data_IF_675500480276
#
_entry.id   IF_675500480276
#
_cell.length_a   1.000
_cell.length_b   1.000
_cell.length_c   1.000
_cell.angle_alpha   90.00
_cell.angle_beta   90.00
_cell.angle_gamma   90.00
#
_symmetry.space_group_name_H-M   'P 1'
#
loop_
_entity.id
_entity.type
_entity.pdbx_description
1 polymer ?
#
# COMPACT_ATOMS: atom_id res chain seq x y z
N UNK A 1 -14.45 60.12 -0.12
CA UNK A 1 -13.33 60.49 -1.31
C UNK A 1 -14.06 58.78 -2.02
N UNK A 2 -14.03 59.53 -3.21
CA UNK A 2 -15.08 58.40 -4.55
C UNK A 2 -13.67 57.81 -5.07
N UNK A 3 -13.57 56.62 -5.81
CA UNK A 3 -13.00 56.36 -6.40
C UNK A 3 -13.35 54.79 -7.18
N UNK A 4 -13.82 54.96 -8.05
CA UNK A 4 -15.10 54.02 -8.97
C UNK A 4 -14.09 52.85 -9.71
N UNK A 5 -15.06 51.36 -9.77
CA UNK A 5 -14.81 49.99 -10.49
C UNK A 5 -15.00 50.41 -11.30
N UNK A 6 -14.15 50.08 -12.43
CA UNK A 6 -14.11 49.86 -13.71
C UNK A 6 -14.54 48.43 -14.73
N UNK A 7 -15.37 48.44 -15.50
CA UNK A 7 -16.43 47.21 -15.89
C UNK A 7 -15.17 46.21 -16.70
N UNK A 8 -15.34 44.73 -16.27
CA UNK A 8 -14.48 43.74 -16.96
C UNK A 8 -15.09 43.63 -18.26
N UNK A 9 -14.13 43.48 -19.50
CA UNK A 9 -14.70 43.16 -21.32
C UNK A 9 -14.56 41.74 -21.17
N UNK A 10 -15.92 41.89 -21.66
CA UNK A 10 -16.53 40.28 -22.43
C UNK A 10 -15.97 40.23 -24.06
N UNK A 11 -15.33 39.25 -23.57
CA UNK A 11 -14.94 38.57 -25.56
C UNK A 11 -15.72 38.28 -25.40
N UNK A 12 -16.65 38.65 -27.12
CA UNK A 12 -16.91 38.11 -27.56
C UNK A 12 -16.59 37.05 -29.16
N UNK A 13 -17.17 36.22 -29.06
CA UNK A 13 -17.11 34.98 -30.04
C UNK A 13 -17.62 35.68 -31.63
N UNK A 14 -16.90 35.47 -32.63
CA UNK A 14 -16.91 35.83 -33.94
C UNK A 14 -16.88 34.78 -34.98
N UNK A 15 -18.45 34.18 -35.48
CA UNK A 15 -19.16 33.77 -36.24
C UNK A 15 -18.52 34.27 -37.94
N UNK A 16 -17.82 33.45 -38.40
CA UNK A 16 -17.69 33.57 -40.38
C UNK A 16 -18.01 32.39 -40.70
N UNK A 17 -19.31 32.38 -41.33
CA UNK A 17 -19.58 31.59 -42.36
C UNK A 17 -19.47 32.62 -43.27
N UNK A 18 -19.28 31.72 -44.79
CA UNK A 18 -19.29 32.15 -46.16
C UNK A 18 -18.29 32.35 -46.87
N UNK A 19 -17.65 31.35 -48.08
CA UNK A 19 -18.80 31.03 -49.41
C UNK A 19 -17.84 29.66 -50.56
N UNK A 20 -18.60 29.60 -51.04
CA UNK A 20 -18.10 28.41 -51.89
C UNK A 20 -16.68 28.97 -52.76
N UNK A 21 -16.31 28.16 -53.36
CA UNK A 21 -15.46 28.39 -54.73
C UNK A 21 -15.44 26.46 -55.32
N UNK A 22 -15.65 26.15 -55.95
CA UNK A 22 -15.60 24.92 -57.23
C UNK A 22 -14.25 25.31 -57.79
N UNK A 23 -13.35 24.20 -58.04
CA UNK A 23 -12.42 23.95 -59.19
C UNK A 23 -12.02 22.90 -58.85
N UNK A 24 -12.25 21.56 -59.44
CA UNK A 24 -11.56 20.00 -59.51
C UNK A 24 -10.17 20.33 -60.31
N UNK A 25 -9.50 19.09 -59.24
CA UNK A 25 -8.17 18.48 -59.90
C UNK A 25 -7.96 17.33 -58.97
N UNK A 26 -8.13 16.44 -59.37
CA UNK A 26 -8.20 14.78 -58.94
C UNK A 26 -6.56 14.64 -58.02
N UNK A 27 -7.02 14.23 -56.91
CA UNK A 27 -5.61 13.91 -56.13
C UNK A 27 -6.14 12.37 -56.29
N UNK A 28 -4.82 11.46 -56.75
CA UNK A 28 -5.04 9.74 -56.37
C UNK A 28 -4.42 9.87 -54.38
N UNK A 29 -5.78 10.22 -53.31
CA UNK A 29 -5.47 9.44 -52.20
C UNK A 29 -4.94 8.37 -51.95
N UNK A 30 -4.01 7.76 -51.66
CA UNK A 30 -3.20 6.60 -51.28
C UNK A 30 -3.58 6.89 -50.06
N UNK A 31 -4.50 6.02 -49.83
CA UNK A 31 -5.15 5.63 -48.49
C UNK A 31 -3.80 5.17 -47.93
N UNK A 32 -3.70 5.83 -46.58
CA UNK A 32 -2.35 5.17 -45.95
C UNK A 32 -3.50 4.85 -44.64
N UNK A 33 -3.79 3.21 -44.91
CA UNK A 33 -4.32 2.59 -44.01
C UNK A 33 -3.43 2.65 -42.33
N UNK A 34 -3.86 3.51 -41.88
CA UNK A 34 -3.27 3.25 -40.20
C UNK A 34 -3.91 2.36 -39.89
N UNK A 35 -2.70 0.98 -39.61
CA UNK A 35 -3.35 0.05 -38.99
C UNK A 35 -3.53 0.31 -37.36
N UNK A 36 -4.45 -0.09 -36.51
CA UNK A 36 -4.25 0.40 -35.08
C UNK A 36 -2.93 -0.17 -34.89
N UNK A 37 -2.08 0.15 -34.08
CA UNK A 37 -1.08 -0.66 -33.45
C UNK A 37 -1.44 -1.23 -32.41
N UNK A 38 -0.97 -2.96 -32.26
CA UNK A 38 -1.32 -3.70 -31.16
C UNK A 38 -1.72 -2.69 -29.74
N UNK A 39 -2.33 -3.02 -29.19
CA UNK A 39 -2.63 -2.26 -28.10
C UNK A 39 -1.80 -3.20 -27.32
N UNK A 40 -0.87 -2.07 -26.46
CA UNK A 40 0.15 -2.87 -25.27
C UNK A 40 -0.40 -3.37 -24.37
N UNK A 41 -1.05 -4.85 -24.20
CA UNK A 41 -1.68 -5.49 -23.59
C UNK A 41 -0.15 -5.10 -21.87
N UNK A 42 -1.24 -4.18 -20.87
CA UNK A 42 -0.74 -4.03 -19.70
C UNK A 42 0.05 -5.53 -19.15
N UNK A 43 0.83 -5.90 -19.00
CA UNK A 43 1.49 -7.01 -18.67
C UNK A 43 0.84 -7.10 -17.19
N UNK A 44 0.43 -8.43 -16.73
CA UNK A 44 0.31 -8.73 -14.92
C UNK A 44 1.18 -7.88 -14.57
N UNK A 45 2.36 -8.00 -14.78
CA UNK A 45 3.27 -7.77 -13.86
C UNK A 45 3.68 -6.45 -13.52
N UNK A 46 3.22 -5.55 -13.97
CA UNK A 46 2.78 -4.05 -13.95
C UNK A 46 1.91 -3.11 -12.61
N UNK A 47 1.00 -4.26 -12.47
CA UNK A 47 -0.46 -4.44 -11.74
C UNK A 47 -0.32 -4.78 -10.39
N UNK A 48 0.28 -3.64 -9.26
CA UNK A 48 0.76 -3.98 -8.17
C UNK A 48 -0.54 -4.30 -7.28
N UNK A 49 -2.20 -4.07 -8.10
CA UNK A 49 -2.55 -4.41 -6.99
C UNK A 49 -3.82 -5.97 -7.49
N UNK A 50 -2.91 -6.81 -8.06
CA UNK A 50 -3.86 -8.39 -8.12
C UNK A 50 -3.73 -8.52 -6.40
N UNK A 51 -5.03 -9.83 -6.51
CA UNK A 51 -5.45 -10.22 -5.21
C UNK A 51 -4.00 -10.90 -4.89
N UNK A 52 -2.87 -12.04 -5.64
CA UNK A 52 -2.28 -12.58 -5.01
C UNK A 52 -1.08 -11.50 -4.36
N UNK A 53 -0.94 -10.12 -5.36
CA UNK A 53 0.44 -9.62 -4.60
C UNK A 53 -0.01 -8.83 -3.30
N UNK A 54 -1.70 -8.44 -3.23
CA UNK A 54 -2.29 -7.81 -2.10
C UNK A 54 -2.08 -8.80 -0.92
N UNK A 55 -2.98 -9.94 -1.17
CA UNK A 55 -3.16 -10.70 -0.39
C UNK A 55 -2.52 -12.37 -0.10
N UNK A 56 -1.80 -12.56 -0.70
CA UNK A 56 -1.10 -13.32 -0.69
C UNK A 56 0.38 -13.82 -1.31
N UNK A 57 1.15 -12.27 -1.18
CA UNK A 57 2.31 -11.89 -1.72
C UNK A 57 3.27 -13.34 -0.96
N UNK A 58 4.27 -13.40 -1.34
CA UNK A 58 4.84 -14.64 -0.64
C UNK A 58 6.49 -14.41 -0.02
N UNK A 59 6.59 -13.37 -0.39
CA UNK A 59 7.72 -12.62 0.68
C UNK A 59 7.55 -11.52 1.73
N UNK A 60 5.95 -11.69 2.07
CA UNK A 60 5.06 -10.79 3.27
C UNK A 60 5.01 -11.41 4.02
N UNK A 61 5.45 -11.11 4.93
CA UNK A 61 5.36 -12.06 6.67
C UNK A 61 3.79 -12.23 7.32
N UNK A 62 3.52 -13.33 7.84
CA UNK A 62 1.99 -13.20 7.87
C UNK A 62 1.88 -13.64 9.65
N UNK A 63 1.16 -13.44 9.67
CA UNK A 63 0.50 -13.92 11.31
C UNK A 63 -0.83 -14.21 11.52
N UNK A 64 -1.43 -14.98 12.19
CA UNK A 64 -2.76 -15.29 12.64
C UNK A 64 -2.39 -17.27 12.19
N UNK A 65 -3.67 -17.02 11.33
CA UNK A 65 -3.70 -18.33 10.26
C UNK A 65 -3.56 -18.08 8.93
N UNK A 66 -2.01 -19.18 8.29
CA UNK A 66 -1.69 -18.76 6.88
C UNK A 66 -2.78 -19.40 6.11
N UNK A 67 -3.85 -20.18 6.76
CA UNK A 67 -4.64 -20.84 6.09
C UNK A 67 -6.33 -20.13 6.00
N UNK A 68 -6.19 -18.94 6.29
CA UNK A 68 -7.38 -18.69 7.19
C UNK A 68 -8.95 -17.99 5.97
N UNK A 69 -9.67 -17.98 6.34
CA UNK A 69 -10.50 -17.44 5.57
C UNK A 69 -11.12 -16.77 4.70
N UNK A 70 -10.22 -15.60 5.92
CA UNK A 70 -10.35 -14.17 5.40
C UNK A 70 -9.06 -13.57 5.78
N UNK A 71 -8.68 -12.85 5.04
CA UNK A 71 -7.14 -12.22 4.76
C UNK A 71 -7.16 -10.26 4.76
N UNK A 72 -6.73 -10.18 6.17
CA UNK A 72 -6.38 -8.95 6.64
C UNK A 72 -5.32 -8.38 6.46
N UNK A 73 -4.95 -7.35 6.00
CA UNK A 73 -3.73 -6.55 5.07
C UNK A 73 -3.73 -5.49 5.78
N UNK A 74 -2.07 -5.30 7.03
CA UNK A 74 -1.90 -3.82 7.66
C UNK A 74 -0.96 -3.13 6.89
N UNK A 75 -0.67 -2.01 6.57
CA UNK A 75 0.27 -0.92 5.79
C UNK A 75 0.18 -0.33 7.10
N UNK A 76 1.49 -0.25 7.58
CA UNK A 76 2.09 0.54 9.14
C UNK A 76 3.18 0.99 8.85
N UNK A 77 3.57 1.46 9.71
CA UNK A 77 4.98 2.12 10.46
C UNK A 77 5.29 2.51 11.89
N UNK A 78 6.12 1.56 11.72
CA UNK A 78 7.13 1.38 13.29
C UNK A 78 7.06 2.87 14.50
N UNK A 79 7.04 3.84 13.86
CA UNK A 79 6.96 5.31 14.51
C UNK A 79 5.48 5.70 14.83
N UNK A 80 4.47 5.56 13.85
CA UNK A 80 3.54 5.67 13.79
C UNK A 80 2.81 5.23 15.37
N UNK A 81 2.42 6.40 16.09
CA UNK A 81 1.46 6.02 16.93
C UNK A 81 -0.13 5.51 16.63
N UNK A 82 -0.31 5.80 15.95
CA UNK A 82 -1.71 5.18 15.89
C UNK A 82 -1.45 3.49 15.41
N UNK A 83 -0.61 2.96 14.72
CA UNK A 83 -0.66 1.51 14.35
C UNK A 83 -0.23 1.15 15.68
N UNK A 84 0.87 1.91 16.54
CA UNK A 84 0.92 0.94 17.98
C UNK A 84 0.11 1.02 18.59
N UNK A 85 -1.24 1.84 18.74
CA UNK A 85 -2.35 1.82 19.74
C UNK A 85 -3.30 0.44 19.10
N UNK A 86 -3.26 0.45 17.66
CA UNK A 86 -4.04 -0.44 17.42
C UNK A 86 -3.87 -2.05 17.40
N UNK A 87 -2.43 -2.10 17.35
CA UNK A 87 -1.28 -3.55 17.39
C UNK A 87 -2.07 -4.62 18.05
N UNK A 88 -2.33 -4.26 20.05
CA UNK A 88 -2.60 -5.10 20.87
C UNK A 88 -4.23 -5.39 20.28
N UNK A 89 -5.20 -4.68 20.04
CA UNK A 89 -6.65 -4.65 19.73
C UNK A 89 -6.70 -5.68 18.37
N UNK A 90 -5.94 -5.48 16.80
CA UNK A 90 -5.51 -6.18 16.41
C UNK A 90 -5.24 -7.45 16.35
N UNK A 91 -4.40 -7.64 17.11
CA UNK A 91 -3.20 -8.98 16.94
C UNK A 91 -4.76 -10.13 18.26
N UNK A 92 -5.13 -9.13 19.19
CA UNK A 92 -6.86 -9.84 19.59
C UNK A 92 -7.75 -10.33 19.25
N UNK A 93 -7.77 -9.17 18.46
CA UNK A 93 -9.05 -9.76 16.84
C UNK A 93 -8.86 -10.81 16.35
N UNK A 94 -7.58 -11.38 15.94
CA UNK A 94 -6.93 -11.94 14.80
C UNK A 94 -6.95 -13.63 15.81
N UNK A 95 -6.42 -13.57 16.94
CA UNK A 95 -6.35 -14.85 17.89
C UNK A 95 -7.85 -15.44 18.19
N UNK A 96 -8.90 -14.41 18.20
CA UNK A 96 -9.92 -14.90 18.86
C UNK A 96 -10.92 -15.25 17.99
N UNK A 97 -10.72 -14.63 16.93
CA UNK A 97 -11.60 -15.31 15.72
C UNK A 97 -10.83 -16.77 14.62
N UNK A 98 -9.54 -16.97 15.14
CA UNK A 98 -8.86 -18.17 14.40
C UNK A 98 -8.47 -18.32 13.40
N UNK A 99 -9.35 -17.67 12.20
CA UNK A 99 -9.45 -17.90 11.15
C UNK A 99 -9.07 -16.27 10.29
N UNK A 100 -8.47 -15.88 10.83
CA UNK A 100 -7.79 -14.89 10.00
C UNK A 100 -6.60 -14.99 9.35
N UNK A 101 -6.21 -15.00 8.56
CA UNK A 101 -4.81 -14.51 7.92
C UNK A 101 -4.51 -12.90 8.03
N UNK A 102 -3.67 -12.59 8.86
CA UNK A 102 -3.34 -10.89 8.94
C UNK A 102 -1.69 -10.94 8.17
N UNK A 103 -1.30 -10.35 7.08
CA UNK A 103 -0.64 -9.95 6.17
C UNK A 103 0.47 -8.39 6.81
N UNK A 104 1.38 -8.48 6.94
CA UNK A 104 1.97 -7.29 7.35
C UNK A 104 2.54 -6.53 6.48
N UNK A 105 2.27 -5.40 6.18
CA UNK A 105 3.27 -4.75 5.15
C UNK A 105 3.85 -3.56 5.81
N UNK A 106 5.15 -3.55 5.52
CA UNK A 106 5.77 -2.31 6.09
C UNK A 106 5.76 -1.10 5.13
N UNK A 107 5.42 -0.14 5.74
CA UNK A 107 5.21 1.34 4.85
C UNK A 107 6.08 2.61 5.66
N UNK A 108 7.04 2.30 5.34
CA UNK A 108 7.58 3.21 6.26
C UNK A 108 7.52 4.82 5.84
N UNK A 109 6.77 5.44 6.07
CA UNK A 109 5.95 7.02 5.77
C UNK A 109 6.87 8.09 6.59
N UNK A 110 7.19 7.90 7.37
CA UNK A 110 7.14 8.68 9.22
C UNK A 110 8.87 9.23 9.11
N UNK A 111 9.60 8.95 8.31
CA UNK A 111 11.23 9.69 7.93
C UNK A 111 12.08 8.13 7.83
N UNK A 112 13.44 8.39 7.86
CA UNK A 112 14.77 7.63 7.94
C UNK A 112 14.35 6.57 8.88
N UNK A 113 14.35 6.84 10.18
CA UNK A 113 14.48 5.88 11.24
C UNK A 113 13.23 4.94 11.02
N UNK A 114 12.17 5.41 10.43
CA UNK A 114 10.88 4.56 9.71
C UNK A 114 11.46 2.88 8.58
N UNK A 115 12.41 3.70 8.20
CA UNK A 115 13.14 2.75 6.93
C UNK A 115 14.26 2.18 7.89
N UNK A 116 14.99 2.95 8.52
CA UNK A 116 15.86 2.12 9.12
C UNK A 116 15.07 0.51 10.16
N UNK A 117 14.12 0.78 10.78
CA UNK A 117 12.86 -0.10 11.53
C UNK A 117 12.35 -0.77 10.61
N UNK A 118 11.85 -1.01 9.58
CA UNK A 118 11.55 -2.06 8.40
C UNK A 118 11.94 -2.90 8.11
N UNK A 119 13.54 -2.27 7.21
CA UNK A 119 14.48 -3.14 6.99
C UNK A 119 15.09 -4.05 7.67
N UNK A 120 15.40 -3.76 8.84
CA UNK A 120 15.90 -4.64 10.21
C UNK A 120 15.20 -5.42 10.61
N UNK A 121 13.26 -5.58 10.53
CA UNK A 121 12.71 -6.20 10.78
C UNK A 121 12.52 -7.09 9.69
N UNK A 122 12.23 -7.00 8.18
CA UNK A 122 12.47 -7.37 7.00
C UNK A 122 13.31 -9.03 7.01
N UNK A 123 15.17 -7.83 7.83
CA UNK A 123 16.34 -8.59 7.40
C UNK A 123 16.12 -10.02 8.66
N UNK A 124 15.09 -9.50 9.69
CA UNK A 124 15.19 -10.69 10.82
C UNK A 124 14.44 -11.97 10.19
N UNK A 125 13.45 -11.86 9.19
CA UNK A 125 12.73 -12.94 8.18
C UNK A 125 13.88 -14.38 8.30
N UNK A 126 15.38 -13.92 7.78
CA UNK A 126 16.41 -14.61 7.29
C UNK A 126 16.99 -15.42 8.78
N UNK A 127 16.19 -15.35 9.73
CA UNK A 127 16.28 -15.82 11.35
C UNK A 127 15.02 -16.37 11.38
N UNK A 128 13.90 -16.28 10.68
CA UNK A 128 12.79 -16.97 10.82
C UNK A 128 11.73 -16.48 12.19
N UNK A 129 12.39 -14.99 12.57
CA UNK A 129 12.12 -13.85 13.66
C UNK A 129 11.26 -12.88 12.81
N UNK A 130 10.75 -12.41 12.51
CA UNK A 130 10.49 -11.42 11.90
C UNK A 130 8.92 -10.94 12.53
N UNK A 131 8.04 -11.64 13.22
CA UNK A 131 7.04 -11.31 14.15
C UNK A 131 7.19 -10.99 15.59
N UNK A 132 8.47 -11.34 16.00
CA UNK A 132 9.17 -11.46 17.37
C UNK A 132 9.98 -9.52 17.12
N UNK A 133 10.87 -9.52 15.59
CA UNK A 133 11.48 -8.43 15.73
C UNK A 133 10.11 -7.04 15.50
N UNK A 134 8.54 -7.96 14.99
CA UNK A 134 7.82 -6.66 14.69
C UNK A 134 7.15 -6.32 15.77
N UNK A 135 6.66 -7.58 17.00
CA UNK A 135 6.33 -7.09 17.95
C UNK A 135 7.02 -5.98 18.81
N UNK A 136 8.39 -6.71 18.91
CA UNK A 136 9.55 -5.79 20.20
C UNK A 136 9.36 -4.46 19.28
N UNK A 137 9.28 -3.94 18.58
CA UNK A 137 9.36 -2.27 17.41
C UNK A 137 7.70 -1.71 17.59
N UNK A 138 7.01 -2.43 17.26
CA UNK A 138 5.58 -1.73 16.97
C UNK A 138 5.13 -1.57 18.56
N UNK A 139 5.58 -2.51 19.80
CA UNK A 139 4.69 -2.37 21.17
C UNK A 139 5.33 -1.47 22.09
N UNK A 140 6.68 -0.77 21.39
CA UNK A 140 6.77 0.72 21.94
C UNK A 140 6.66 1.76 22.38
N UNK A 141 6.28 2.50 23.56
CA UNK A 141 5.51 3.93 23.35
C UNK A 141 6.79 4.89 23.12
N UNK A 142 8.30 4.63 23.14
CA UNK A 142 9.20 5.82 23.10
C UNK A 142 9.46 5.92 21.39
N UNK A 143 10.03 6.67 21.00
CA UNK A 143 10.28 7.40 19.95
C UNK A 143 11.68 6.27 19.41
N UNK A 144 11.67 5.63 18.03
CA UNK A 144 12.78 4.98 17.83
C UNK A 144 14.01 6.01 17.45
N UNK A 145 15.47 5.20 18.14
CA UNK A 145 16.14 5.81 17.19
C UNK A 145 16.80 4.28 16.72
N UNK A 146 18.62 4.47 15.98
CA UNK A 146 18.81 3.51 15.18
C UNK A 146 19.31 2.67 16.42
N UNK A 147 20.26 3.27 17.42
CA UNK A 147 20.59 2.53 18.97
C UNK A 147 19.03 1.14 19.90
N UNK A 148 18.01 2.34 19.52
CA UNK A 148 17.41 1.68 20.39
C UNK A 148 16.22 0.59 19.57
N UNK A 149 16.68 0.43 18.25
CA UNK A 149 15.87 -0.44 17.19
C UNK A 149 17.14 -1.90 17.42
N UNK A 150 18.07 -1.53 17.51
CA UNK A 150 19.46 -2.60 17.76
C UNK A 150 18.57 -3.32 19.07
N UNK A 151 18.79 -2.81 20.24
CA UNK A 151 18.78 -3.00 21.53
C UNK A 151 17.02 -3.75 21.74
N UNK A 152 16.47 -2.83 21.19
CA UNK A 152 15.06 -4.05 21.28
C UNK A 152 14.89 -5.14 20.62
N UNK A 153 15.60 -5.68 18.95
CA UNK A 153 16.11 -6.41 18.20
C UNK A 153 16.47 -7.64 19.08
N UNK A 154 17.68 -7.18 19.57
CA UNK A 154 18.48 -8.27 20.56
C UNK A 154 17.93 -8.98 21.62
N UNK A 155 16.75 -8.21 22.31
CA UNK A 155 15.99 -8.51 23.62
C UNK A 155 14.62 -9.09 23.27
N UNK A 156 14.67 -9.29 21.77
CA UNK A 156 13.67 -9.95 21.32
C UNK A 156 14.53 -11.30 20.51
N UNK A 157 15.70 -11.32 20.78
CA UNK A 157 16.44 -12.72 20.60
C UNK A 157 16.93 -12.57 19.05
N UNK A 158 17.02 -11.58 18.75
CA UNK A 158 17.12 -11.44 17.34
C UNK A 158 18.95 -11.29 17.03
N UNK A 159 19.64 -11.81 16.32
CA UNK A 159 20.96 -11.22 15.81
C UNK A 159 21.12 -10.78 14.96
N UNK A 160 20.97 -9.30 15.93
CA UNK A 160 21.16 -7.94 15.28
C UNK A 160 22.46 -8.02 14.07
N UNK A 161 23.90 -8.52 14.42
CA UNK A 161 24.79 -8.34 13.60
C UNK A 161 24.41 -9.59 12.37
N UNK A 162 24.16 -10.50 12.36
CA UNK A 162 23.59 -11.48 11.68
C UNK A 162 22.58 -10.28 10.44
N UNK A 163 21.44 -10.04 10.88
CA UNK A 163 20.59 -9.30 10.65
C UNK A 163 21.19 -8.10 9.44
N UNK A 164 22.23 -7.83 10.53
CA UNK A 164 22.89 -7.05 9.08
C UNK A 164 23.51 -6.85 8.27
N UNK A 165 24.33 -8.62 8.43
CA UNK A 165 24.57 -8.63 7.11
C UNK A 165 23.75 -9.38 5.95
N UNK A 166 22.37 -9.97 6.49
CA UNK A 166 21.47 -10.42 6.08
C UNK A 166 20.99 -9.08 4.81
N UNK A 167 20.40 -8.00 5.75
CA UNK A 167 20.22 -7.02 5.35
C UNK A 167 21.30 -6.12 4.05
N UNK A 168 22.42 -6.23 4.28
CA UNK A 168 23.48 -5.82 3.14
C UNK A 168 23.47 -6.20 1.91
N UNK A 169 23.17 -8.32 2.43
CA UNK A 169 23.24 -8.99 1.36
C UNK A 169 21.99 -9.34 0.21
N UNK A 170 20.63 -8.97 1.12
CA UNK A 170 19.19 -8.93 0.47
C UNK A 170 19.35 -7.48 0.10
N UNK A 171 19.29 -6.41 0.34
CA UNK A 171 19.12 -5.18 0.55
C UNK A 171 18.35 -4.83 -0.80
N UNK A 172 18.64 -5.37 -2.05
CA UNK A 172 17.29 -5.25 -3.33
C UNK A 172 16.15 -6.15 -3.02
N UNK A 173 16.26 -7.13 -2.08
CA UNK A 173 14.72 -7.58 -2.55
C UNK A 173 13.85 -6.95 -1.06
N UNK A 174 14.77 -6.60 -0.04
CA UNK A 174 13.77 -5.78 0.68
C UNK A 174 13.42 -4.57 0.31
N UNK A 175 14.28 -3.67 -0.39
CA UNK A 175 13.24 -2.13 -0.78
C UNK A 175 12.92 -2.22 -1.69
N UNK A 176 12.98 -3.85 -2.39
CA UNK A 176 11.44 -4.36 -3.59
C UNK A 176 10.01 -4.43 -2.82
N UNK A 177 9.94 -4.91 -1.48
CA UNK A 177 8.86 -5.02 -1.10
C UNK A 177 8.14 -3.83 -0.34
N UNK A 178 9.70 -3.13 0.20
CA UNK A 178 9.47 -1.68 0.74
C UNK A 178 8.34 -0.78 -0.73
N UNK A 179 9.08 -0.84 -1.77
CA UNK A 179 8.56 0.08 -2.65
C UNK A 179 7.14 -0.70 -3.50
N UNK A 180 7.08 -1.96 -3.60
CA UNK A 180 5.84 -2.32 -3.74
C UNK A 180 4.35 -2.30 -2.82
N UNK A 181 5.02 -2.02 -1.55
CA UNK A 181 3.88 -1.81 -0.35
C UNK A 181 3.51 -0.66 -0.20
N UNK A 182 4.46 0.59 -0.84
CA UNK A 182 4.59 1.95 -1.18
C UNK A 182 3.71 2.26 -2.33
N UNK A 183 3.56 1.24 -2.98
CA UNK A 183 3.18 1.43 -4.38
C UNK A 183 1.70 1.37 -4.32
N UNK A 184 1.30 -0.30 -3.50
CA UNK A 184 -0.28 -0.21 -3.44
C UNK A 184 -0.72 0.44 -2.62
N UNK A 185 -0.45 0.61 -1.65
CA UNK A 185 -0.82 2.24 -0.59
C UNK A 185 -1.26 2.91 -1.20
N UNK A 186 -0.42 3.75 -1.93
CA UNK A 186 -0.48 4.84 -2.78
C UNK A 186 -1.98 4.58 -4.60
N UNK A 187 -1.90 3.39 -4.77
CA UNK A 187 -3.02 3.22 -5.41
C UNK A 187 -4.28 2.65 -5.04
N UNK A 188 -4.12 2.05 -3.69
CA UNK A 188 -5.45 2.00 -3.36
C UNK A 188 -5.75 3.44 -2.35
N UNK A 189 -5.41 4.38 -2.91
CA UNK A 189 -5.12 5.74 -2.29
C UNK A 189 -5.10 5.76 -0.63
N UNK A 190 -4.22 5.21 -0.65
CA UNK A 190 -4.51 5.33 1.23
C UNK A 190 -3.36 7.16 1.59
N UNK A 191 -3.61 7.42 2.77
CA UNK A 191 -3.09 8.44 2.97
C UNK A 191 -1.88 8.71 4.32
N UNK A 192 -1.87 7.96 4.87
CA UNK A 192 -1.28 7.74 6.20
C UNK A 192 -1.78 6.29 6.96
N UNK A 193 -0.66 5.75 7.75
CA UNK A 193 -0.60 4.39 9.16
C UNK A 193 -1.79 4.90 9.82
N UNK A 194 -2.09 3.95 10.37
CA UNK A 194 -2.66 2.74 9.85
C UNK A 194 -3.30 2.61 8.70
N UNK A 195 -3.47 1.61 7.67
CA UNK A 195 -4.55 1.48 6.48
C UNK A 195 -4.31 0.06 6.40
N UNK A 196 -6.03 -0.43 6.31
CA UNK A 196 -6.30 -1.75 5.88
C UNK A 196 -6.88 -2.53 4.80
N UNK A 197 -6.45 -3.27 4.60
CA UNK A 197 -7.70 -4.55 3.50
C UNK A 197 -7.99 -5.28 4.14
N UNK A 198 -9.44 -5.66 4.78
CA UNK A 198 -10.49 -7.01 5.02
C UNK A 198 -10.67 -7.38 4.05
N UNK A 199 -10.44 -8.72 3.60
CA UNK A 199 -11.32 -9.43 2.14
C UNK A 199 -10.97 -8.64 0.91
N UNK A 200 -11.76 -7.95 0.50
CA UNK A 200 -12.13 -6.76 -0.80
C UNK A 200 -12.60 -5.17 -0.48
N UNK A 201 -12.44 -5.11 1.22
CA UNK A 201 -12.97 -3.68 1.50
C UNK A 201 -11.53 -3.61 2.41
N UNK A 202 -11.69 -1.71 1.44
CA UNK A 202 -10.25 -0.49 2.11
C UNK A 202 -10.94 -0.11 3.10
N UNK A 203 -9.84 -0.45 4.52
CA UNK A 203 -10.34 0.69 5.29
C UNK A 203 -9.08 1.52 5.60
N UNK A 204 -9.29 2.39 5.69
CA UNK A 204 -8.42 3.57 6.10
C UNK A 204 -8.67 4.09 7.43
N UNK A 205 -7.27 4.12 8.31
CA UNK A 205 -7.08 4.93 9.32
C UNK A 205 -7.66 3.36 10.83
N UNK A 206 -7.88 4.10 12.08
CA UNK A 206 -8.10 2.87 13.03
C UNK A 206 -9.46 2.06 13.03
N UNK A 207 -9.61 1.30 13.76
CA UNK A 207 -10.68 0.33 13.73
C UNK A 207 -10.46 0.40 15.53
N UNK A 208 -12.01 0.15 16.05
CA UNK A 208 -11.70 -0.39 17.47
C UNK A 208 -12.24 -2.39 17.02
N UNK A 209 -11.85 -3.08 18.33
CA UNK A 209 -12.11 -4.18 17.69
C UNK A 209 -13.51 -4.42 17.54
N UNK A 210 -14.18 -3.91 17.91
CA UNK A 210 -15.96 -3.81 17.30
C UNK A 210 -16.10 -3.98 15.48
N UNK A 211 -14.93 -2.99 15.01
CA UNK A 211 -15.32 -2.31 14.12
C UNK A 211 -14.64 -3.60 12.62
N UNK A 212 -13.79 -4.21 13.36
CA UNK A 212 -12.67 -5.33 12.72
C UNK A 212 -13.52 -6.36 12.81
N UNK A 213 -14.51 -6.87 13.79
CA UNK A 213 -15.22 -8.01 13.54
C UNK A 213 -16.48 -8.06 12.66
N UNK A 214 -16.86 -6.32 12.37
CA UNK A 214 -17.66 -6.06 11.34
C UNK A 214 -17.11 -6.46 9.88
N UNK A 215 -16.39 -6.23 10.21
CA UNK A 215 -15.47 -6.31 8.84
C UNK A 215 -15.09 -7.03 7.91
N UNK A 216 -14.72 -8.27 9.01
CA UNK A 216 -14.48 -9.07 8.66
C UNK A 216 -15.67 -10.06 8.87
N UNK A 217 -16.67 -9.80 9.40
CA UNK A 217 -18.16 -10.50 9.08
C UNK A 217 -18.55 -10.09 7.85
N UNK A 218 -18.63 -8.80 7.65
CA UNK A 218 -18.67 -8.25 6.01
C UNK A 218 -17.80 -9.41 5.24
N UNK A 219 -16.43 -8.82 5.22
CA UNK A 219 -15.90 -10.07 4.03
C UNK A 219 -16.39 -11.36 3.71
N UNK A 220 -16.77 -11.99 5.35
CA UNK A 220 -17.09 -13.23 4.59
C UNK A 220 -18.64 -13.09 4.18
N UNK A 221 -19.66 -12.51 4.23
CA UNK A 221 -20.46 -12.82 3.73
C UNK A 221 -20.87 -11.79 2.38
N UNK A 222 -19.57 -11.37 2.20
CA UNK A 222 -19.12 -10.84 0.13
C UNK A 222 -18.36 -11.79 -0.20
N UNK A 223 -17.56 -12.65 0.65
CA UNK A 223 -17.00 -14.09 -0.06
C UNK A 223 -18.22 -15.33 -0.72
N UNK A 224 -19.21 -15.53 0.89
CA UNK A 224 -19.80 -16.65 0.18
C UNK A 224 -21.18 -16.13 -1.12
N UNK A 225 -20.72 -14.90 -1.55
CA UNK A 225 -22.06 -14.46 -2.37
C UNK A 225 -21.54 -14.40 -4.15
N UNK A 226 -20.37 -15.17 -3.77
CA UNK A 226 -19.20 -15.04 -5.32
C UNK A 226 -19.10 -16.90 -5.37
N UNK A 227 -19.73 -17.62 -5.16
CA UNK A 227 -20.22 -18.58 -4.81
C UNK A 227 -21.09 -19.10 -5.22
#
# INVERSE_FOLDING_TARGET
MNKSIGPARLYQARTRRETLGLLGAGAVMLGMEIAPGPARAQSDGDNVLTEALVLRDPDIPVAGNVDGDITIVEYFDYQCPYCRKVEPELRQVVQDDGKVRLVLKDWPILGPVSVTAARMTLASKFQDKYLEAHAALIGVNSKLTEPHIRELLAGAGIDVDRATRDLATNAKAIDAILVRNNDQATAFGFKGTPSFIVGKFRVPGVLTMAQFDQAIADARKAAAKKK
#
